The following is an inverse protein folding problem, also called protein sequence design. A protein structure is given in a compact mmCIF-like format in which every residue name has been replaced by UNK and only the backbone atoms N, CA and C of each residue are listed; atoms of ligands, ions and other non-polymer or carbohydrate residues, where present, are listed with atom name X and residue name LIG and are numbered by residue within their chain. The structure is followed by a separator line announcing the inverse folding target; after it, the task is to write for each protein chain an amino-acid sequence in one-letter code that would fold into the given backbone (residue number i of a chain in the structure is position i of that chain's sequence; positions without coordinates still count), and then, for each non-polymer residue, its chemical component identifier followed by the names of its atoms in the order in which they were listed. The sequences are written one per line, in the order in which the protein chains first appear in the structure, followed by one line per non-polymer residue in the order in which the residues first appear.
data_IF_472827866260
#
_entry.id   IF_472827866260
#
_cell.length_a   1.000
_cell.length_b   1.000
_cell.length_c   1.000
_cell.angle_alpha   90.00
_cell.angle_beta   90.00
_cell.angle_gamma   90.00
#
_symmetry.space_group_name_H-M   'P 1'
#
loop_
_entity.id
_entity.type
_entity.pdbx_description
1 polymer ?
#
# COMPACT_ATOMS: atom_id res chain seq x y z
N UNK A 1 63.04 31.75 2.14
CA UNK A 1 63.99 31.02 1.01
C UNK A 1 62.98 31.26 -0.19
N UNK A 2 62.88 32.50 -0.71
CA UNK A 2 62.70 32.51 -2.19
C UNK A 2 62.13 32.39 -2.91
N UNK A 3 60.19 33.12 -3.14
CA UNK A 3 60.02 34.52 -4.47
C UNK A 3 60.24 33.92 -5.59
N UNK A 4 59.16 34.48 -6.29
CA UNK A 4 58.68 34.81 -7.67
C UNK A 4 57.77 33.24 -8.25
N UNK A 5 57.14 33.69 -9.72
CA UNK A 5 56.12 34.61 -9.95
C UNK A 5 55.49 34.31 -11.27
N UNK A 6 54.17 34.65 -11.09
CA UNK A 6 53.46 35.52 -12.48
C UNK A 6 53.89 34.81 -13.70
N UNK A 7 53.02 34.29 -14.59
CA UNK A 7 52.95 34.81 -16.20
C UNK A 7 51.53 33.82 -16.98
N UNK A 8 50.97 34.95 -17.52
CA UNK A 8 49.66 34.57 -18.45
C UNK A 8 50.00 34.01 -19.61
N UNK A 9 49.21 34.30 -20.65
CA UNK A 9 48.58 33.14 -21.60
C UNK A 9 49.12 33.43 -23.54
N UNK A 10 49.74 32.03 -24.14
CA UNK A 10 49.54 32.16 -25.57
C UNK A 10 48.99 31.50 -26.51
N UNK A 11 47.89 31.59 -27.44
CA UNK A 11 47.37 30.78 -28.44
C UNK A 11 48.15 30.95 -29.21
N UNK A 12 48.33 29.48 -30.31
CA UNK A 12 48.87 29.53 -31.57
C UNK A 12 48.09 29.55 -32.79
N UNK A 13 48.05 30.65 -33.87
CA UNK A 13 48.13 30.40 -35.20
C UNK A 13 49.23 30.33 -35.63
N UNK A 14 49.25 29.23 -37.02
CA UNK A 14 50.05 29.05 -37.64
C UNK A 14 49.13 28.60 -39.01
N UNK A 15 49.70 29.19 -39.98
CA UNK A 15 49.52 29.58 -41.29
C UNK A 15 50.01 28.06 -42.48
N UNK A 16 49.47 28.25 -43.30
CA UNK A 16 49.96 28.74 -45.32
C UNK A 16 51.15 27.14 -45.28
N UNK A 17 50.48 26.29 -46.30
CA UNK A 17 51.02 26.39 -47.32
C UNK A 17 50.89 24.72 -48.51
N UNK A 18 50.34 25.22 -49.69
CA UNK A 18 50.64 23.88 -50.36
C UNK A 18 49.61 23.80 -51.70
N UNK A 19 49.82 25.13 -53.04
CA UNK A 19 49.46 25.04 -54.48
C UNK A 19 50.27 23.61 -54.76
N UNK A 20 48.91 23.35 -55.58
CA UNK A 20 49.55 22.37 -56.80
C UNK A 20 48.24 22.14 -57.92
N UNK A 21 48.73 22.36 -58.76
CA UNK A 21 47.33 22.98 -60.12
C UNK A 21 46.83 20.96 -60.52
N UNK A 22 46.06 21.25 -61.30
CA UNK A 22 45.66 20.91 -62.93
C UNK A 22 44.60 20.94 -63.35
N UNK A 23 44.60 21.67 -64.63
CA UNK A 23 43.10 22.36 -65.21
C UNK A 23 42.81 21.13 -66.20
N UNK A 24 41.27 20.71 -66.59
CA UNK A 24 40.61 20.00 -67.45
C UNK A 24 39.35 20.57 -67.42
N UNK A 25 39.02 21.32 -68.47
CA UNK A 25 37.39 21.68 -69.35
C UNK A 25 36.82 20.36 -69.67
N UNK A 26 35.27 20.50 -69.67
CA UNK A 26 34.36 19.53 -69.81
C UNK A 26 33.41 19.89 -69.68
N UNK A 27 32.51 20.44 -70.63
CA UNK A 27 31.05 20.78 -71.07
C UNK A 27 30.00 19.78 -70.01
N UNK A 28 28.70 20.43 -70.10
CA UNK A 28 27.38 20.05 -70.42
C UNK A 28 27.07 18.73 -70.42
N UNK A 29 25.85 18.38 -69.86
CA UNK A 29 24.10 18.35 -70.28
C UNK A 29 23.74 17.78 -68.95
N UNK A 30 22.36 18.78 -69.22
CA UNK A 30 21.06 18.17 -68.60
C UNK A 30 20.82 16.55 -67.92
N UNK A 31 20.22 16.66 -66.61
CA UNK A 31 19.57 15.53 -65.89
C UNK A 31 19.07 15.36 -64.85
N UNK A 32 17.75 15.71 -64.39
CA UNK A 32 17.20 14.79 -63.14
C UNK A 32 17.44 15.33 -61.88
N UNK A 33 16.18 15.17 -60.89
CA UNK A 33 16.42 15.21 -59.40
C UNK A 33 15.46 15.77 -58.91
N UNK A 34 14.26 15.74 -58.73
CA UNK A 34 13.69 16.74 -57.04
C UNK A 34 14.31 15.48 -55.99
N UNK A 35 15.34 16.27 -55.30
CA UNK A 35 16.28 15.58 -54.42
C UNK A 35 15.20 16.15 -52.70
N UNK A 36 14.57 15.05 -52.17
CA UNK A 36 13.97 15.09 -50.66
C UNK A 36 15.54 15.60 -49.87
N UNK A 37 15.15 16.26 -49.07
CA UNK A 37 15.70 16.51 -47.78
C UNK A 37 16.42 15.56 -47.65
N UNK A 38 18.31 15.29 -47.57
CA UNK A 38 18.69 14.51 -47.33
C UNK A 38 19.69 14.86 -45.57
N UNK A 39 18.86 13.85 -45.01
CA UNK A 39 19.76 13.33 -43.23
C UNK A 39 21.41 13.62 -43.78
N UNK A 40 21.71 14.86 -43.49
CA UNK A 40 23.36 14.57 -43.15
C UNK A 40 23.49 13.77 -42.00
N UNK A 41 24.16 12.74 -42.15
CA UNK A 41 24.59 11.74 -41.37
C UNK A 41 26.43 12.49 -40.85
N UNK A 42 26.14 13.24 -39.51
CA UNK A 42 27.46 14.28 -38.91
C UNK A 42 28.40 12.54 -38.32
N UNK A 43 29.09 11.81 -39.06
CA UNK A 43 29.71 11.66 -37.88
C UNK A 43 30.51 12.23 -37.12
N UNK A 44 30.29 12.15 -35.86
CA UNK A 44 31.54 12.85 -34.57
C UNK A 44 32.07 11.63 -34.23
N UNK A 45 33.42 12.08 -34.58
CA UNK A 45 34.54 10.87 -34.18
C UNK A 45 34.89 11.16 -32.69
N UNK A 46 34.30 10.81 -31.73
CA UNK A 46 34.38 11.66 -30.08
C UNK A 46 35.79 9.92 -29.98
N UNK A 47 36.87 10.05 -30.23
CA UNK A 47 38.07 8.89 -29.36
C UNK A 47 38.32 9.88 -28.29
N UNK A 48 37.62 10.11 -27.19
CA UNK A 48 37.90 10.39 -25.47
C UNK A 48 37.68 8.80 -24.90
N UNK A 49 39.35 8.78 -24.75
CA UNK A 49 38.97 7.27 -23.81
C UNK A 49 38.67 7.85 -22.91
N UNK A 50 37.83 7.15 -21.92
CA UNK A 50 37.28 7.72 -20.76
C UNK A 50 38.26 6.89 -19.25
N UNK A 51 39.07 7.62 -18.89
CA UNK A 51 39.14 7.33 -17.79
C UNK A 51 38.17 6.38 -16.78
N UNK A 52 38.95 5.42 -17.07
CA UNK A 52 38.60 4.19 -15.49
C UNK A 52 38.30 5.10 -14.28
N UNK A 53 37.15 5.29 -13.82
CA UNK A 53 36.96 6.14 -12.47
C UNK A 53 37.64 5.31 -11.33
N UNK A 54 38.89 5.66 -10.91
CA UNK A 54 39.41 5.51 -9.70
C UNK A 54 38.60 5.63 -8.49
N UNK A 55 37.59 4.31 -7.80
CA UNK A 55 37.10 4.94 -6.82
C UNK A 55 38.31 4.39 -5.58
N UNK A 56 38.29 5.81 -4.80
CA UNK A 56 39.24 5.57 -3.57
C UNK A 56 38.23 5.24 -2.39
N UNK A 57 38.45 3.87 -2.42
CA UNK A 57 37.82 2.81 -1.63
C UNK A 57 37.47 3.74 -0.13
N UNK A 58 38.32 4.91 0.49
CA UNK A 58 38.96 5.46 1.85
C UNK A 58 37.52 6.74 1.95
N UNK A 59 37.32 7.33 0.73
CA UNK A 59 36.34 8.58 0.93
C UNK A 59 35.50 8.15 -0.11
N UNK A 60 35.06 7.33 -0.82
CA UNK A 60 34.01 7.35 -1.89
C UNK A 60 33.07 6.21 -0.87
N UNK A 61 33.62 5.27 -0.23
CA UNK A 61 32.68 4.54 0.73
C UNK A 61 31.61 4.78 1.49
N UNK A 62 30.33 5.26 0.92
CA UNK A 62 29.35 5.55 1.30
C UNK A 62 29.37 3.95 2.32
N UNK A 63 29.61 4.28 3.83
CA UNK A 63 29.93 2.54 4.98
C UNK A 63 28.70 2.47 5.78
N UNK A 64 27.29 3.44 5.55
CA UNK A 64 25.93 3.34 5.91
C UNK A 64 25.14 3.01 4.55
N UNK A 65 24.93 1.82 3.59
CA UNK A 65 23.78 1.52 3.22
C UNK A 65 22.25 1.51 3.72
N UNK A 66 21.78 2.79 3.85
CA UNK A 66 20.45 2.24 4.24
C UNK A 66 19.48 2.35 3.16
N UNK A 67 19.47 0.98 2.32
CA UNK A 67 18.73 -0.05 1.59
C UNK A 67 17.41 -0.09 2.07
N UNK A 68 16.40 0.61 1.55
CA UNK A 68 14.87 0.49 2.30
C UNK A 68 14.48 -0.73 0.98
N UNK A 69 15.35 -1.65 0.94
CA UNK A 69 14.88 -3.24 0.56
C UNK A 69 15.72 -4.39 0.47
N UNK A 70 16.70 -4.29 1.73
CA UNK A 70 16.97 -5.43 1.83
C UNK A 70 16.49 -5.50 3.45
N UNK A 71 15.35 -5.35 3.84
CA UNK A 71 15.20 -5.67 4.90
C UNK A 71 14.77 -7.50 5.47
N UNK A 72 15.76 -7.55 6.17
CA UNK A 72 15.81 -8.84 6.40
C UNK A 72 14.31 -9.53 7.32
N UNK A 73 13.63 -9.96 6.29
CA UNK A 73 12.26 -10.20 6.62
C UNK A 73 12.60 -11.67 7.58
N UNK A 74 11.86 -11.43 8.81
CA UNK A 74 12.29 -12.44 9.82
C UNK A 74 10.81 -13.74 9.89
N UNK A 75 11.33 -14.73 9.47
CA UNK A 75 10.72 -16.05 8.89
C UNK A 75 9.81 -16.07 10.45
N UNK A 76 8.69 -16.94 10.03
CA UNK A 76 7.96 -17.39 11.33
C UNK A 76 8.49 -18.71 12.13
N UNK A 77 8.90 -18.83 13.32
CA UNK A 77 9.87 -19.85 14.39
C UNK A 77 8.95 -21.19 13.65
N UNK A 78 9.93 -22.16 13.69
CA UNK A 78 9.49 -23.14 13.43
C UNK A 78 8.43 -23.81 13.76
N UNK A 79 8.22 -23.67 14.63
CA UNK A 79 6.94 -24.59 15.35
C UNK A 79 5.32 -23.66 15.21
N UNK A 80 5.51 -22.72 14.29
CA UNK A 80 4.49 -21.62 14.03
C UNK A 80 3.42 -22.62 12.96
N UNK A 81 1.91 -22.14 13.32
CA UNK A 81 0.83 -22.96 12.73
C UNK A 81 0.78 -22.72 11.13
N UNK A 82 0.68 -23.53 10.53
CA UNK A 82 0.34 -24.00 9.20
C UNK A 82 -1.05 -22.95 9.03
N UNK A 83 -1.17 -22.61 7.62
CA UNK A 83 -1.96 -21.68 6.80
C UNK A 83 -3.21 -22.66 6.81
N UNK A 84 -4.66 -22.22 7.78
CA UNK A 84 -5.16 -23.01 7.77
C UNK A 84 -6.18 -23.21 6.71
N UNK A 85 -6.52 -24.31 5.86
CA UNK A 85 -6.88 -23.93 4.79
C UNK A 85 -8.32 -23.22 4.55
N UNK A 86 -8.38 -22.34 3.77
CA UNK A 86 -9.80 -21.36 3.91
C UNK A 86 -11.07 -22.88 3.56
N UNK A 87 -11.87 -22.75 4.59
CA UNK A 87 -12.97 -23.01 4.38
C UNK A 87 -13.85 -22.36 4.00
N UNK A 88 -13.91 -22.75 2.62
CA UNK A 88 -14.96 -21.83 1.88
C UNK A 88 -16.52 -22.64 1.96
N UNK A 89 -17.44 -21.12 2.11
CA UNK A 89 -18.76 -21.70 1.80
C UNK A 89 -19.61 -22.04 0.74
N UNK A 90 -20.70 -22.99 0.86
CA UNK A 90 -21.20 -23.86 -0.90
C UNK A 90 -21.54 -22.27 -1.22
N UNK A 91 -21.93 -21.10 -0.86
CA UNK A 91 -21.71 -19.98 -1.54
C UNK A 91 -20.95 -19.29 -2.20
N UNK A 92 -19.68 -19.33 -1.55
CA UNK A 92 -18.55 -18.62 -2.06
C UNK A 92 -17.67 -20.06 -2.82
N UNK A 93 -18.50 -20.93 -3.19
CA UNK A 93 -18.27 -21.68 -4.25
C UNK A 93 -19.05 -21.94 -5.66
N UNK A 94 -19.78 -21.01 -5.64
CA UNK A 94 -20.11 -20.25 -6.92
C UNK A 94 -19.10 -19.70 -8.19
N UNK A 95 -18.11 -20.12 -8.17
CA UNK A 95 -16.66 -19.86 -9.06
C UNK A 95 -17.52 -20.54 -10.08
N UNK A 96 -17.44 -20.25 -11.25
CA UNK A 96 -18.02 -20.53 -12.23
C UNK A 96 -16.91 -21.48 -13.29
N UNK A 97 -15.63 -21.96 -12.86
CA UNK A 97 -14.55 -22.77 -12.96
C UNK A 97 -15.03 -24.11 -12.66
N UNK A 98 -15.71 -24.32 -11.44
CA UNK A 98 -16.45 -25.24 -10.89
C UNK A 98 -17.44 -25.88 -11.27
N UNK A 99 -18.38 -25.23 -12.25
CA UNK A 99 -19.30 -25.53 -13.21
C UNK A 99 -20.55 -26.27 -12.75
N UNK A 100 -20.87 -27.04 -11.43
CA UNK A 100 -21.60 -27.56 -11.05
C UNK A 100 -22.51 -27.26 -9.93
N UNK A 101 -23.59 -28.17 -9.26
CA UNK A 101 -23.92 -27.56 -7.96
C UNK A 101 -23.14 -28.55 -7.50
N UNK A 102 -22.58 -28.16 -6.21
CA UNK A 102 -21.64 -28.75 -5.29
C UNK A 102 -22.01 -30.23 -4.81
N UNK A 103 -21.55 -31.03 -5.00
CA UNK A 103 -22.51 -32.66 -4.87
C UNK A 103 -22.41 -32.71 -3.40
N UNK A 104 -23.63 -33.29 -2.91
CA UNK A 104 -24.22 -34.03 -1.36
C UNK A 104 -22.99 -33.76 -0.59
N UNK A 105 -21.96 -34.77 -1.03
CA UNK A 105 -20.99 -34.95 -0.04
C UNK A 105 -19.88 -33.33 -0.13
N UNK A 106 -19.76 -32.84 -0.91
CA UNK A 106 -18.81 -31.96 -0.51
C UNK A 106 -19.86 -30.69 0.26
N UNK A 107 -21.21 -30.89 0.19
CA UNK A 107 -21.69 -29.92 1.06
C UNK A 107 -21.65 -30.28 2.48
N UNK A 108 -21.84 -31.58 2.84
CA UNK A 108 -21.62 -32.58 3.98
C UNK A 108 -20.43 -31.69 4.71
N UNK A 109 -19.03 -32.48 3.87
CA UNK A 109 -18.00 -31.75 3.85
C UNK A 109 -17.72 -30.75 4.62
N UNK A 110 -18.33 -29.44 3.66
CA UNK A 110 -18.61 -28.47 4.36
C UNK A 110 -19.23 -28.08 5.86
N UNK A 111 -20.13 -28.31 5.82
CA UNK A 111 -21.11 -28.39 7.09
C UNK A 111 -20.47 -29.03 8.22
N UNK A 112 -19.84 -30.24 8.06
CA UNK A 112 -18.93 -30.76 9.35
C UNK A 112 -17.78 -30.13 9.15
N UNK A 113 -17.11 -29.36 8.31
CA UNK A 113 -16.03 -28.28 9.07
C UNK A 113 -16.90 -27.07 9.33
N UNK A 114 -17.72 -26.57 9.22
CA UNK A 114 -18.78 -25.69 9.51
C UNK A 114 -18.60 -25.63 11.15
N UNK A 115 -19.16 -27.05 11.48
CA UNK A 115 -19.76 -27.74 13.03
C UNK A 115 -18.29 -27.29 14.04
N UNK A 116 -17.19 -28.18 12.61
CA UNK A 116 -16.31 -28.49 13.82
C UNK A 116 -15.03 -27.36 13.96
N UNK A 117 -15.11 -26.16 13.16
CA UNK A 117 -14.77 -24.82 13.04
C UNK A 117 -15.66 -24.33 14.24
N UNK A 118 -16.69 -24.08 14.15
CA UNK A 118 -18.02 -23.63 15.46
C UNK A 118 -17.79 -23.93 16.74
N UNK A 119 -17.01 -25.62 16.81
CA UNK A 119 -16.91 -26.30 18.09
C UNK A 119 -15.31 -26.24 18.79
N UNK A 120 -14.34 -26.50 17.72
CA UNK A 120 -12.78 -26.33 17.95
C UNK A 120 -12.89 -25.16 18.06
N UNK A 121 -12.99 -24.10 17.28
CA UNK A 121 -12.31 -22.90 16.68
C UNK A 121 -11.66 -23.04 15.70
N UNK A 122 -11.41 -22.25 15.20
CA UNK A 122 -9.58 -22.34 13.95
C UNK A 122 -8.93 -21.25 14.10
N UNK A 123 -7.44 -22.31 14.37
CA UNK A 123 -6.02 -21.23 14.15
C UNK A 123 -5.92 -20.27 13.35
N UNK A 124 -5.77 -18.94 13.45
CA UNK A 124 -5.10 -18.00 12.59
C UNK A 124 -3.75 -17.68 12.92
N UNK A 125 -3.03 -17.91 12.23
CA UNK A 125 -1.33 -17.09 12.42
C UNK A 125 -1.33 -15.33 11.46
N UNK A 126 -0.74 -14.74 12.36
CA UNK A 126 -0.24 -13.50 12.20
C UNK A 126 -0.06 -13.41 10.40
N UNK A 127 -0.96 -12.69 9.79
CA UNK A 127 -0.76 -12.02 8.89
C UNK A 127 -2.02 -12.82 7.81
N UNK A 128 -2.58 -14.18 8.22
CA UNK A 128 -3.52 -14.60 8.08
C UNK A 128 -5.10 -13.70 8.34
N UNK A 129 -6.00 -13.27 7.11
CA UNK A 129 -7.13 -12.99 7.25
C UNK A 129 -8.28 -13.99 7.13
N UNK A 130 -9.55 -14.86 7.98
CA UNK A 130 -10.72 -15.42 7.43
C UNK A 130 -11.34 -14.46 7.61
N UNK A 131 -12.84 -14.53 6.68
CA UNK A 131 -13.72 -13.67 6.22
C UNK A 131 -15.18 -15.36 6.32
N UNK A 132 -15.71 -15.08 7.40
CA UNK A 132 -16.89 -15.82 8.06
C UNK A 132 -18.56 -15.47 7.45
N UNK A 133 -18.99 -15.55 7.00
CA UNK A 133 -20.11 -15.74 6.07
C UNK A 133 -21.22 -16.23 7.30
N UNK A 134 -22.21 -15.32 8.38
CA UNK A 134 -23.27 -15.48 9.09
C UNK A 134 -24.58 -15.75 8.63
N UNK A 135 -24.83 -16.84 9.31
CA UNK A 135 -26.68 -16.98 9.29
C UNK A 135 -27.07 -15.77 9.91
N UNK A 136 -28.20 -15.20 9.07
CA UNK A 136 -29.22 -14.25 9.32
C UNK A 136 -30.25 -14.60 10.73
N UNK A 137 -30.53 -13.73 11.25
CA UNK A 137 -31.12 -13.50 12.57
C UNK A 137 -30.74 -14.58 13.67
N UNK A 138 -29.37 -15.13 14.08
CA UNK A 138 -28.33 -15.64 15.22
C UNK A 138 -28.09 -14.26 15.85
N UNK A 139 -27.89 -14.16 17.21
CA UNK A 139 -26.86 -13.72 17.53
C UNK A 139 -25.64 -13.99 17.80
N UNK A 140 -24.53 -13.74 17.25
CA UNK A 140 -22.98 -14.22 17.36
C UNK A 140 -22.55 -13.66 18.22
N UNK A 141 -21.34 -14.49 18.80
CA UNK A 141 -20.76 -14.15 19.52
C UNK A 141 -18.78 -15.16 18.97
N UNK A 142 -17.89 -14.21 18.84
CA UNK A 142 -16.61 -14.46 18.41
C UNK A 142 -15.62 -14.69 19.77
N UNK A 143 -15.64 -15.50 20.21
CA UNK A 143 -14.30 -16.15 21.37
C UNK A 143 -12.96 -16.10 20.73
N UNK A 144 -11.95 -15.22 21.15
CA UNK A 144 -10.84 -15.07 20.38
C UNK A 144 -9.82 -15.34 21.74
N UNK A 145 -9.09 -16.44 21.58
CA UNK A 145 -7.80 -16.96 22.63
C UNK A 145 -5.86 -16.57 21.71
N UNK A 146 -5.40 -16.17 22.47
CA UNK A 146 -4.01 -16.61 21.73
C UNK A 146 -3.03 -15.86 21.94
N UNK A 147 -1.77 -15.22 21.51
CA UNK A 147 -0.74 -14.30 21.72
C UNK A 147 -0.80 -13.22 20.85
N UNK A 148 -1.51 -12.87 19.21
CA UNK A 148 -1.78 -12.16 18.37
C UNK A 148 -2.95 -11.31 19.08
N UNK A 149 -2.49 -10.05 18.45
CA UNK A 149 -3.29 -8.86 17.89
C UNK A 149 -4.26 -9.56 17.04
N UNK A 150 -5.56 -8.60 17.32
CA UNK A 150 -6.53 -9.08 16.23
C UNK A 150 -7.37 -7.80 15.45
N UNK A 151 -7.69 -7.91 14.36
CA UNK A 151 -8.43 -6.99 13.65
C UNK A 151 -9.40 -7.92 13.60
N UNK A 152 -10.93 -7.32 14.38
CA UNK A 152 -12.04 -7.85 13.98
C UNK A 152 -12.95 -6.95 13.35
N UNK A 153 -13.36 -7.31 11.95
CA UNK A 153 -14.24 -6.09 11.05
C UNK A 153 -15.71 -7.24 11.02
N UNK A 154 -16.56 -5.78 11.32
CA UNK A 154 -18.12 -6.75 10.99
C UNK A 154 -18.58 -6.04 10.04
N UNK A 155 -19.47 -7.24 9.21
CA UNK A 155 -19.86 -6.48 7.68
C UNK A 155 -21.25 -6.99 7.71
N UNK A 156 -21.78 -6.44 6.88
CA UNK A 156 -23.28 -6.82 6.77
C UNK A 156 -23.25 -7.82 5.58
N UNK A 157 -24.01 -8.52 4.35
CA UNK A 157 -23.82 -9.57 3.96
C UNK A 157 -23.53 -8.62 2.48
N UNK A 158 -23.50 -7.49 2.53
CA UNK A 158 -23.23 -6.69 1.23
C UNK A 158 -21.97 -6.12 0.68
N UNK A 159 -21.28 -6.64 2.08
CA UNK A 159 -19.70 -5.86 2.69
C UNK A 159 -19.75 -4.76 2.74
N UNK A 160 -20.84 -4.07 3.63
CA UNK A 160 -20.58 -2.61 3.92
C UNK A 160 -20.21 -3.04 5.65
N UNK A 161 -18.95 -2.47 5.99
CA UNK A 161 -18.26 -2.30 7.14
C UNK A 161 -19.35 -1.80 8.25
N UNK A 162 -19.89 -2.51 9.15
CA UNK A 162 -20.32 -2.02 10.63
C UNK A 162 -19.81 -1.79 11.53
N UNK A 163 -18.45 -2.04 11.96
CA UNK A 163 -17.41 -2.17 13.27
C UNK A 163 -16.55 -2.52 12.38
N UNK A 164 -15.36 -2.20 12.95
CA UNK A 164 -14.11 -2.47 12.68
C UNK A 164 -13.15 -2.17 13.81
N UNK A 165 -12.60 -2.27 14.49
CA UNK A 165 -11.87 -2.66 15.77
C UNK A 165 -10.62 -3.69 15.52
N UNK A 166 -9.55 -3.03 16.25
CA UNK A 166 -8.60 -3.82 16.49
C UNK A 166 -8.30 -4.18 18.12
N UNK A 167 -8.20 -5.32 18.67
CA UNK A 167 -7.85 -6.13 19.71
C UNK A 167 -6.54 -6.40 20.24
N UNK A 168 -5.63 -6.30 21.45
CA UNK A 168 -4.59 -6.24 21.94
C UNK A 168 -4.80 -8.11 21.85
N UNK A 169 -3.68 -8.77 22.54
CA UNK A 169 -3.89 -10.27 23.09
C UNK A 169 -4.36 -10.62 23.89
N UNK A 170 -4.66 -11.74 23.97
CA UNK A 170 -5.47 -12.35 25.25
C UNK A 170 -6.56 -13.01 24.93
N UNK A 171 -7.87 -13.64 26.29
CA UNK A 171 -8.41 -14.20 25.66
C UNK A 171 -9.47 -13.03 26.13
N UNK A 172 -10.88 -12.94 24.40
CA UNK A 172 -11.63 -12.26 24.56
C UNK A 172 -13.18 -12.70 24.08
N UNK A 173 -13.97 -11.87 24.18
CA UNK A 173 -14.94 -11.95 23.46
C UNK A 173 -16.19 -11.06 23.10
N UNK A 174 -15.98 -11.12 21.33
CA UNK A 174 -16.53 -9.90 21.12
C UNK A 174 -18.27 -10.69 20.55
N UNK A 175 -19.40 -9.45 21.58
CA UNK A 175 -20.70 -9.95 20.95
C UNK A 175 -20.64 -8.88 19.41
N UNK A 176 -21.03 -9.92 18.30
CA UNK A 176 -21.20 -9.29 17.16
C UNK A 176 -22.76 -8.13 17.27
N UNK A 177 -22.42 -7.11 16.39
CA UNK A 177 -23.64 -6.33 16.04
C UNK A 177 -24.47 -7.11 15.63
N UNK A 178 -26.28 -6.71 16.02
CA UNK A 178 -26.93 -7.25 14.91
C UNK A 178 -26.60 -6.58 13.99
N UNK A 179 -27.62 -7.11 12.79
CA UNK A 179 -27.48 -7.42 11.29
C UNK A 179 -26.23 -7.54 10.77
N UNK A 180 -24.82 -8.16 11.68
CA UNK A 180 -23.49 -8.65 11.27
C UNK A 180 -24.24 -9.76 10.22
N UNK A 181 -24.24 -9.51 8.98
CA UNK A 181 -23.87 -11.41 8.08
C UNK A 181 -22.63 -11.54 7.75
N UNK A 182 -21.28 -11.05 7.91
CA UNK A 182 -20.40 -11.49 7.83
C UNK A 182 -19.05 -10.83 8.59
N UNK A 183 -18.40 -11.28 9.16
CA UNK A 183 -17.03 -10.74 10.20
C UNK A 183 -15.89 -11.38 9.34
N UNK A 184 -14.99 -10.51 9.25
CA UNK A 184 -13.59 -10.57 8.57
C UNK A 184 -12.47 -10.49 9.99
N UNK A 185 -11.52 -11.60 10.11
CA UNK A 185 -11.11 -11.62 11.32
C UNK A 185 -9.48 -11.62 11.05
N UNK A 186 -8.47 -10.71 11.39
CA UNK A 186 -7.38 -10.95 10.78
C UNK A 186 -6.34 -10.66 11.59
N UNK A 187 -5.64 -11.91 12.04
CA UNK A 187 -4.33 -12.02 13.04
C UNK A 187 -3.01 -11.04 12.44
N UNK A 188 -3.31 -10.01 13.32
CA UNK A 188 -2.05 -9.00 13.16
C UNK A 188 -0.47 -8.88 13.86
N UNK A 189 -0.67 -10.18 14.89
CA UNK A 189 1.05 -11.00 15.38
C UNK A 189 0.75 -10.49 16.71
N UNK A 190 2.09 -10.95 17.58
CA UNK A 190 2.31 -10.69 18.81
C UNK A 190 2.81 -9.03 18.46
N UNK A 191 1.96 -8.18 20.15
CA UNK A 191 2.57 -6.94 20.74
C UNK A 191 2.88 -7.07 21.87
N UNK A 192 4.77 -7.30 21.45
CA UNK A 192 5.03 -7.40 23.17
C UNK A 192 5.46 -6.05 23.54
N UNK A 193 4.65 -5.97 24.45
CA UNK A 193 4.58 -4.34 25.52
C UNK A 193 4.34 -2.89 24.74
N UNK A 194 3.04 -3.65 23.83
CA UNK A 194 2.50 -2.13 23.45
C UNK A 194 1.11 -2.55 24.09
N UNK A 195 1.21 -1.14 24.88
CA UNK A 195 -0.14 -0.59 25.22
C UNK A 195 -0.70 0.69 24.88
N UNK A 196 -1.74 -0.40 24.62
CA UNK A 196 -2.69 0.90 23.57
C UNK A 196 -3.83 1.45 24.81
N UNK A 197 -3.60 2.44 25.51
CA UNK A 197 -4.72 2.94 25.92
C UNK A 197 -4.38 4.77 25.86
N UNK A 198 -5.82 5.03 26.32
CA UNK A 198 -6.83 6.27 26.31
C UNK A 198 -6.08 7.19 27.36
N UNK A 199 -6.51 8.71 27.54
CA UNK A 199 -5.80 9.75 28.50
C UNK A 199 -6.03 9.39 29.90
N UNK A 200 -7.15 7.95 29.98
CA UNK A 200 -7.56 7.64 31.17
C UNK A 200 -7.07 6.57 31.35
N UNK A 201 -6.42 5.73 30.92
CA UNK A 201 -5.63 4.38 30.76
C UNK A 201 -6.56 3.35 30.79
N UNK A 202 -7.72 3.56 29.90
CA UNK A 202 -8.34 2.23 29.45
C UNK A 202 -7.86 1.91 27.86
N UNK A 203 -8.21 0.51 27.57
CA UNK A 203 -7.55 0.50 25.89
C UNK A 203 -8.47 0.61 25.27
N UNK A 204 -7.81 0.88 24.20
CA UNK A 204 -8.51 1.81 23.26
C UNK A 204 -8.83 0.51 21.96
N UNK A 205 -9.78 0.26 21.88
CA UNK A 205 -10.32 -0.14 21.00
C UNK A 205 -10.66 0.37 19.76
N UNK A 206 -10.58 0.40 18.54
CA UNK A 206 -10.78 1.13 17.75
C UNK A 206 -9.90 0.74 16.29
N UNK A 207 -10.75 0.99 15.39
CA UNK A 207 -9.74 1.16 13.79
C UNK A 207 -8.47 1.19 13.67
N UNK A 208 -7.37 0.52 13.11
CA UNK A 208 -5.72 0.81 13.31
C UNK A 208 -5.37 0.93 14.50
N UNK A 209 -5.97 0.55 16.30
CA UNK A 209 -5.86 1.06 17.20
C UNK A 209 -4.48 0.66 17.66
N UNK A 210 -4.41 -0.63 17.04
CA UNK A 210 -3.18 -1.79 17.71
C UNK A 210 -2.04 -1.68 16.15
N UNK A 211 -2.16 -1.38 15.36
CA UNK A 211 -0.84 -0.79 14.08
C UNK A 211 -0.77 0.54 14.05
N UNK A 212 -1.54 1.53 14.64
CA UNK A 212 -0.67 3.29 14.94
C UNK A 212 0.61 2.73 15.63
N UNK A 213 -0.41 1.84 17.04
CA UNK A 213 0.94 2.04 18.48
C UNK A 213 2.10 1.00 18.47
N UNK A 214 2.24 0.52 17.28
CA UNK A 214 3.50 -0.67 16.81
C UNK A 214 3.51 -0.38 14.98
N UNK A 215 4.46 -0.94 14.90
CA UNK A 215 5.29 -1.68 13.47
C UNK A 215 6.17 -2.81 13.86
N UNK A 216 6.17 -3.47 12.26
CA UNK A 216 7.31 -4.20 12.16
C UNK A 216 9.02 -3.88 12.84
N UNK A 217 9.79 -4.31 12.99
CA UNK A 217 10.99 -4.16 13.30
C UNK A 217 11.38 -3.18 12.11
N UNK A 218 12.15 -1.99 12.62
CA UNK A 218 12.53 -0.99 11.50
C UNK A 218 11.34 -0.47 10.74
N UNK A 219 10.03 -1.32 10.68
CA UNK A 219 8.46 -0.36 9.96
C UNK A 219 8.47 0.94 10.67
N UNK A 220 7.43 1.53 10.30
CA UNK A 220 6.63 2.74 10.36
C UNK A 220 5.13 2.93 10.82
N UNK A 221 5.24 3.24 12.03
CA UNK A 221 3.43 3.34 12.29
C UNK A 221 2.73 3.83 11.23
N UNK A 222 2.44 2.94 9.96
CA UNK A 222 1.35 3.63 9.09
C UNK A 222 -0.09 2.65 8.66
N UNK A 223 -0.74 3.40 8.35
CA UNK A 223 -2.37 3.14 8.09
C UNK A 223 -2.37 3.09 6.47
N UNK A 224 -3.30 2.23 6.03
CA UNK A 224 -3.25 2.67 4.50
C UNK A 224 -3.08 1.73 3.87
N UNK A 225 -3.16 2.22 2.31
CA UNK A 225 -2.83 1.33 0.86
C UNK A 225 -1.86 2.31 0.32
N UNK A 226 -0.86 0.87 -0.35
CA UNK A 226 -0.80 1.82 -1.76
C UNK A 226 -0.49 0.65 -2.81
N UNK A 227 -0.16 1.06 -3.90
CA UNK A 227 -0.75 0.03 -5.71
C UNK A 227 0.52 -1.41 -5.50
N UNK A 228 0.71 -1.09 -4.35
CA UNK A 228 2.23 -2.27 -4.55
C UNK A 228 1.57 -3.51 -3.65
N UNK A 229 0.84 -2.86 -2.59
CA UNK A 229 0.22 -3.33 -1.63
C UNK A 229 -1.17 -5.13 -2.14
N UNK A 230 -1.12 -5.90 -0.97
CA UNK A 230 -2.48 -6.41 -2.02
C UNK A 230 -3.58 -6.76 -0.08
N UNK A 231 -4.41 -6.69 -0.43
CA UNK A 231 -5.75 -6.31 0.36
C UNK A 231 -6.70 -7.30 0.54
N UNK A 232 -7.45 -7.08 1.03
CA UNK A 232 -8.68 -8.52 1.67
C UNK A 232 -9.70 -7.67 0.78
N UNK A 233 -10.54 -8.15 -0.32
CA UNK A 233 -11.83 -7.80 -0.55
C UNK A 233 -12.86 -8.37 0.38
N UNK A 234 -13.89 -7.54 0.97
CA UNK A 234 -14.96 -7.95 1.43
C UNK A 234 -15.68 -7.64 0.96
N UNK A 235 -16.54 -7.12 0.20
CA UNK A 235 -17.85 -6.68 -0.93
C UNK A 235 -17.15 -5.89 -2.25
N UNK A 236 -18.14 -5.94 -3.27
CA UNK A 236 -17.89 -5.55 -4.30
C UNK A 236 -17.09 -4.29 -4.67
N UNK A 237 -17.18 -3.55 -3.84
CA UNK A 237 -16.29 -1.79 -3.40
C UNK A 237 -15.51 -1.91 -2.01
N UNK A 238 -15.89 -2.40 -1.48
CA UNK A 238 -15.24 -3.03 -0.06
C UNK A 238 -13.74 -3.31 0.38
N UNK A 239 -12.60 -3.19 0.39
CA UNK A 239 -11.25 -3.93 0.66
C UNK A 239 -10.89 -3.17 2.02
N UNK A 240 -10.31 -4.07 2.76
CA UNK A 240 -9.75 -3.53 4.49
C UNK A 240 -8.48 -4.00 3.79
N UNK A 241 -7.49 -2.56 3.90
CA UNK A 241 -6.43 -2.30 4.05
C UNK A 241 -5.83 -2.26 5.61
N UNK A 242 -4.39 -1.71 5.75
CA UNK A 242 -3.51 -2.32 6.99
C UNK A 242 -4.44 -0.84 7.83
N UNK A 243 -4.73 -1.17 8.76
CA UNK A 243 -5.46 -0.27 9.92
C UNK A 243 -6.14 0.51 8.89
N UNK A 244 -7.41 0.11 7.71
CA UNK A 244 -7.71 1.25 7.27
C UNK A 244 -9.14 0.57 6.17
N UNK A 245 -9.90 1.41 5.58
CA UNK A 245 -10.84 0.28 4.44
C UNK A 245 -11.03 1.10 3.49
N UNK A 246 -10.76 0.79 2.49
CA UNK A 246 -11.11 1.33 1.32
C UNK A 246 -12.21 0.76 0.43
N UNK A 247 -12.75 2.27 0.09
CA UNK A 247 -14.12 2.38 -0.97
C UNK A 247 -14.05 2.51 -2.16
N UNK A 248 -14.43 1.80 -3.34
CA UNK A 248 -14.57 2.21 -4.73
C UNK A 248 -15.15 3.06 -5.16
N UNK A 249 -14.89 3.49 -5.68
CA UNK A 249 -16.61 4.06 -6.80
C UNK A 249 -16.78 3.04 -7.98
N UNK A 250 -16.28 2.31 -7.82
CA UNK A 250 -16.81 0.96 -8.91
C UNK A 250 -16.53 -0.37 -8.26
N UNK A 251 -17.64 -0.92 -8.49
CA UNK A 251 -17.50 -2.57 -8.00
C UNK A 251 -15.42 -3.39 -9.01
N UNK A 252 -14.53 -3.30 -7.68
CA UNK A 252 -13.72 -4.28 -7.96
C UNK A 252 -13.62 -5.55 -8.26
N UNK A 253 -12.82 -6.23 -9.01
CA UNK A 253 -12.91 -7.75 -9.13
C UNK A 253 -13.22 -8.40 -10.58
N UNK A 254 -12.66 -9.69 -10.73
CA UNK A 254 -13.10 -10.22 -12.53
C UNK A 254 -14.57 -10.58 -12.43
N UNK A 255 -15.01 -9.60 -13.28
CA UNK A 255 -16.47 -10.42 -13.67
C UNK A 255 -15.80 -11.79 -14.65
N UNK A 256 -16.55 -12.46 -13.87
CA UNK A 256 -16.51 -13.82 -14.46
C UNK A 256 -18.11 -14.07 -14.47
N UNK A 257 -18.53 -14.38 -15.91
CA UNK A 257 -19.64 -14.26 -16.32
C UNK A 257 -20.94 -13.45 -16.43
N UNK A 258 -20.48 -11.86 -16.15
CA UNK A 258 -21.13 -10.89 -15.65
C UNK A 258 -21.58 -11.31 -13.94
N UNK A 259 -20.50 -11.80 -13.15
CA UNK A 259 -20.65 -12.14 -11.87
C UNK A 259 -19.27 -11.58 -11.13
N UNK A 260 -19.25 -10.43 -10.50
CA UNK A 260 -18.41 -10.14 -9.63
C UNK A 260 -17.69 -10.95 -8.44
N UNK A 261 -16.72 -11.35 -8.41
CA UNK A 261 -16.30 -11.89 -7.30
C UNK A 261 -15.62 -11.38 -6.40
N UNK A 262 -17.05 -11.52 -5.03
CA UNK A 262 -17.34 -10.34 -3.73
C UNK A 262 -16.10 -10.25 -2.46
N UNK A 263 -14.99 -11.29 -2.43
CA UNK A 263 -14.32 -11.88 -1.52
C UNK A 263 -13.27 -12.89 -2.06
N UNK A 264 -11.88 -12.03 -1.40
CA UNK A 264 -10.53 -12.22 -1.79
C UNK A 264 -9.80 -11.78 -1.53
N UNK A 265 -8.11 -11.91 -1.71
CA UNK A 265 -7.12 -11.09 -1.61
C UNK A 265 -7.08 -10.55 -3.35
N UNK A 266 -6.63 -9.63 -3.37
CA UNK A 266 -6.44 -8.37 -4.57
C UNK A 266 -5.31 -7.42 -4.41
N UNK A 267 -4.86 -7.60 -5.48
CA UNK A 267 -3.78 -6.78 -5.28
C UNK A 267 -4.22 -5.24 -5.67
N UNK A 268 -4.11 -3.83 -5.09
CA UNK A 268 -4.27 -3.06 -5.28
C UNK A 268 -3.80 -2.17 -6.57
N UNK A 269 -3.38 -2.02 -6.88
CA UNK A 269 -2.98 -2.23 -8.99
C UNK A 269 -4.35 -2.49 -9.81
N UNK A 270 -4.47 -3.60 -9.46
CA UNK A 270 -5.98 -4.23 -10.14
C UNK A 270 -7.05 -3.63 -9.30
N UNK A 271 -7.47 -3.59 -8.22
CA UNK A 271 -8.44 -2.81 -7.64
C UNK A 271 -8.89 -1.38 -8.15
N UNK A 272 -7.44 -0.49 -8.47
CA UNK A 272 -7.44 0.80 -9.09
C UNK A 272 -7.81 0.94 -10.49
N UNK A 273 -7.74 -0.11 -10.97
CA UNK A 273 -8.16 -0.19 -12.62
C UNK A 273 -9.62 0.50 -12.74
N UNK A 274 -9.73 1.79 -13.74
CA UNK A 274 -10.57 2.66 -14.10
C UNK A 274 -11.78 3.06 -12.90
N UNK A 275 -10.99 3.53 -11.48
CA UNK A 275 -11.64 3.79 -10.24
C UNK A 275 -11.15 5.78 -10.52
N UNK A 276 -12.41 6.05 -10.74
CA UNK A 276 -11.83 7.87 -11.02
C UNK A 276 -11.68 8.38 -9.24
N UNK A 277 -12.52 7.77 -8.42
CA UNK A 277 -11.98 8.24 -6.92
C UNK A 277 -11.75 7.13 -5.75
N UNK A 278 -11.26 7.13 -4.65
CA UNK A 278 -11.37 6.55 -3.98
C UNK A 278 -11.47 6.87 -2.34
N UNK A 279 -12.08 6.06 -2.31
CA UNK A 279 -12.17 6.78 -0.50
C UNK A 279 -11.56 5.68 0.77
N UNK A 280 -10.92 6.49 1.45
CA UNK A 280 -9.73 5.70 2.47
C UNK A 280 -10.47 6.14 3.88
N UNK A 281 -11.18 4.90 4.68
CA UNK A 281 -11.27 5.64 5.91
C UNK A 281 -9.96 5.03 6.82
N UNK A 282 -9.92 6.45 7.55
CA UNK A 282 -9.03 5.50 9.01
C UNK A 282 -9.52 6.38 10.29
N UNK A 283 -8.27 5.81 11.21
CA UNK A 283 -9.37 5.72 12.56
C UNK A 283 -9.00 8.07 12.62
N UNK A 284 -9.55 8.81 13.96
CA UNK A 284 -9.59 9.73 14.03
C UNK A 284 -8.35 9.90 15.03
N UNK A 285 -7.42 8.67 15.26
CA UNK A 285 -6.13 9.17 15.97
C UNK A 285 -5.09 9.62 15.19
N UNK A 286 -5.20 9.71 14.15
CA UNK A 286 -3.82 10.30 13.19
C UNK A 286 -3.59 11.29 13.38
N UNK A 287 -2.43 11.92 12.61
CA UNK A 287 -2.64 13.71 13.15
C UNK A 287 -1.80 13.96 11.60
N UNK A 288 -1.57 12.91 10.42
CA UNK A 288 -0.90 13.26 9.31
C UNK A 288 -2.06 12.51 8.18
N UNK A 289 -2.22 12.84 7.06
CA UNK A 289 -2.77 12.76 5.87
C UNK A 289 -1.87 12.24 5.14
N UNK A 290 -1.39 11.30 4.49
CA UNK A 290 -0.62 11.38 2.85
C UNK A 290 -1.35 10.58 1.68
N UNK A 291 -0.89 11.22 0.33
CA UNK A 291 -1.45 10.84 -1.12
C UNK A 291 -0.29 10.97 -1.72
N UNK A 292 -0.34 9.54 -1.98
CA UNK A 292 1.25 9.20 -2.47
C UNK A 292 0.09 9.37 -4.00
N UNK A 293 1.37 9.70 -5.56
CA UNK A 293 1.05 10.15 -6.53
C UNK A 293 2.08 9.32 -7.35
N UNK A 294 1.69 9.03 -8.61
CA UNK A 294 2.45 7.95 -9.69
C UNK A 294 2.44 8.87 -11.00
N UNK A 295 3.44 9.95 -11.10
CA UNK A 295 3.23 11.17 -12.52
C UNK A 295 3.73 9.76 -13.80
N UNK A 296 3.27 9.76 -15.07
CA UNK A 296 3.97 9.55 -15.84
C UNK A 296 5.01 9.72 -16.38
N UNK A 297 5.30 11.01 -16.21
CA UNK A 297 5.93 12.29 -16.76
C UNK A 297 7.05 12.59 -15.86
N UNK A 298 8.75 12.56 -15.89
CA UNK A 298 9.22 13.74 -14.51
C UNK A 298 8.99 14.89 -14.63
N UNK A 299 7.73 15.31 -14.08
CA UNK A 299 6.86 16.76 -14.17
C UNK A 299 6.69 16.58 -13.04
N UNK A 300 7.02 17.64 -12.17
CA UNK A 300 7.00 17.93 -10.51
C UNK A 300 5.49 18.34 -10.46
N UNK A 301 5.16 17.42 -9.95
CA UNK A 301 3.46 17.99 -9.25
C UNK A 301 2.99 18.88 -8.54
N UNK A 302 2.44 19.59 -8.49
CA UNK A 302 2.06 21.07 -7.72
C UNK A 302 1.28 20.57 -6.35
N UNK A 303 0.74 21.00 -5.42
CA UNK A 303 -0.43 20.76 -4.66
C UNK A 303 -2.16 20.67 -5.56
N UNK A 304 -1.85 21.69 -6.20
CA UNK A 304 -2.94 21.83 -6.73
C UNK A 304 -3.68 20.41 -7.89
N UNK A 305 -2.22 19.93 -8.08
CA UNK A 305 -2.55 18.27 -8.95
C UNK A 305 -3.56 17.41 -8.23
N UNK A 306 -3.67 17.56 -7.00
CA UNK A 306 -4.46 16.63 -6.00
C UNK A 306 -5.87 17.38 -5.54
N UNK A 307 -7.19 16.86 -5.80
CA UNK A 307 -8.08 17.09 -4.88
C UNK A 307 -7.90 16.03 -3.84
N UNK A 308 -8.20 16.53 -2.40
CA UNK A 308 -8.05 15.69 -1.60
C UNK A 308 -8.89 16.42 -0.52
N UNK A 309 -10.25 15.57 -0.48
CA UNK A 309 -11.64 15.74 0.64
C UNK A 309 -11.11 14.67 1.67
N UNK A 310 -10.84 15.48 2.80
CA UNK A 310 -11.02 15.02 4.02
C UNK A 310 -12.39 15.24 5.18
N UNK A 311 -13.13 14.02 5.36
CA UNK A 311 -14.24 14.11 6.02
C UNK A 311 -14.09 13.94 7.29
N UNK A 312 -14.57 14.43 8.64
CA UNK A 312 -14.60 13.79 9.90
C UNK A 312 -12.99 14.98 10.85
N UNK A 313 -12.34 15.30 9.87
CA UNK A 313 -11.06 16.24 10.26
C UNK A 313 -10.92 17.53 9.57
N UNK A 314 -10.05 18.57 10.18
CA UNK A 314 -9.94 19.51 9.70
C UNK A 314 -8.24 19.91 8.76
N UNK A 315 -8.37 19.71 7.62
CA UNK A 315 -6.95 20.03 7.02
C UNK A 315 -6.07 21.44 7.67
N UNK A 316 -4.90 21.53 7.83
CA UNK A 316 -4.51 22.18 8.28
C UNK A 316 -2.93 22.83 7.44
N UNK A 317 -3.06 24.05 6.80
CA UNK A 317 -2.07 24.74 6.10
C UNK A 317 -1.73 23.87 4.60
N UNK A 318 -0.77 24.51 3.81
CA UNK A 318 -0.25 23.67 2.40
C UNK A 318 0.19 22.18 2.81
N UNK A 319 0.27 21.22 1.96
CA UNK A 319 0.68 20.05 2.04
C UNK A 319 2.37 20.25 1.99
N UNK A 320 3.06 19.32 2.68
CA UNK A 320 4.37 19.21 2.54
C UNK A 320 4.72 18.07 1.70
N UNK A 321 5.67 18.24 0.71
CA UNK A 321 6.03 17.73 0.16
C UNK A 321 7.04 16.74 -0.32
N UNK A 322 6.89 15.11 -0.43
CA UNK A 322 8.35 14.77 -0.83
C UNK A 322 7.99 13.91 -2.14
N UNK A 323 8.99 14.26 -2.71
CA UNK A 323 9.38 13.77 -4.31
C UNK A 323 10.41 12.78 -4.41
N UNK A 324 10.29 11.63 -5.04
CA UNK A 324 10.75 10.25 -5.48
C UNK A 324 10.76 9.82 -6.61
N UNK A 325 11.78 10.25 -7.72
CA UNK A 325 11.70 10.30 -9.19
C UNK A 325 10.16 10.31 -9.79
N UNK A 326 9.53 9.44 -9.90
CA UNK A 326 8.23 9.78 -10.72
C UNK A 326 7.17 9.98 -9.46
N UNK A 327 7.33 9.30 -8.47
CA UNK A 327 6.12 9.58 -7.49
C UNK A 327 6.14 10.44 -6.27
N UNK A 328 4.98 11.38 -6.19
CA UNK A 328 5.42 12.47 -5.51
C UNK A 328 3.77 12.16 -3.72
N UNK A 329 4.52 12.08 -2.72
CA UNK A 329 3.83 12.01 -1.88
C UNK A 329 3.58 13.42 -1.46
N UNK A 330 2.14 13.65 -1.11
CA UNK A 330 1.94 15.33 -0.40
C UNK A 330 0.86 14.62 0.88
N UNK A 331 1.55 15.50 2.23
CA UNK A 331 1.63 15.23 3.17
C UNK A 331 0.68 16.36 3.84
N UNK A 332 -0.56 15.84 4.50
CA UNK A 332 -1.36 17.10 5.49
C UNK A 332 -1.84 16.76 6.36
N UNK A 333 -1.05 17.74 6.86
CA UNK A 333 -1.70 18.00 8.41
C UNK A 333 -3.41 17.60 8.86
N UNK A 334 -3.62 17.24 9.61
CA UNK A 334 -4.99 16.63 9.73
C UNK A 334 -5.12 17.05 11.48
N UNK A 335 -6.46 17.47 11.60
CA UNK A 335 -7.25 17.37 12.99
C UNK A 335 -8.63 17.30 13.35
N UNK A 336 -9.08 16.65 14.02
CA UNK A 336 -9.90 16.03 14.64
C UNK A 336 -11.04 16.75 15.36
N UNK A 337 -11.59 18.07 15.23
CA UNK A 337 -12.28 18.53 15.88
C UNK A 337 -12.95 18.25 17.39
N UNK A 338 -13.63 16.66 17.60
CA UNK A 338 -13.86 17.17 18.70
C UNK A 338 -13.67 14.73 18.68
N UNK A 339 -12.17 14.80 19.41
CA UNK A 339 -11.69 13.42 19.59
C UNK A 339 -12.51 12.81 20.62
N UNK A 340 -13.38 11.57 20.11
CA UNK A 340 -13.97 10.78 21.02
C UNK A 340 -15.69 10.55 20.27
N UNK A 341 -15.88 11.55 19.52
CA UNK A 341 -17.43 11.76 18.92
C UNK A 341 -17.23 11.13 17.09
N UNK A 342 -16.38 11.53 16.55
CA UNK A 342 -15.62 10.96 15.75
C UNK A 342 -15.46 9.52 15.66
N UNK A 343 -15.62 8.62 14.48
CA UNK A 343 -15.55 7.52 14.83
C UNK A 343 -14.23 6.96 13.93
N UNK A 344 -14.23 8.14 13.01
CA UNK A 344 -13.60 7.55 11.39
C UNK A 344 -13.19 8.84 10.47
N UNK A 345 -11.86 8.86 10.12
CA UNK A 345 -12.31 10.37 8.93
C UNK A 345 -11.68 9.81 7.77
N UNK A 346 -12.22 10.63 6.77
CA UNK A 346 -12.83 9.55 5.25
C UNK A 346 -11.87 10.65 4.57
N UNK A 347 -10.91 10.03 3.58
CA UNK A 347 -10.27 10.69 2.77
C UNK A 347 -10.32 10.49 1.37
N UNK A 348 -11.03 11.07 0.45
CA UNK A 348 -11.34 11.37 -0.84
C UNK A 348 -10.48 11.57 -1.51
N UNK A 349 -9.86 10.97 -2.26
CA UNK A 349 -8.47 11.38 -3.53
C UNK A 349 -9.23 11.80 -5.02
N UNK A 350 -9.17 12.90 -5.33
CA UNK A 350 -9.07 12.98 -7.08
C UNK A 350 -7.99 13.71 -7.67
N UNK A 351 -7.42 13.23 -8.96
CA UNK A 351 -6.54 13.57 -9.75
C UNK A 351 -6.94 14.71 -10.89
N UNK A 352 -6.43 15.78 -11.02
CA UNK A 352 -6.65 16.62 -11.76
C UNK A 352 -5.95 16.17 -13.66
N UNK A 353 -4.77 15.53 -13.34
CA UNK A 353 -3.92 15.24 -14.49
C UNK A 353 -4.09 14.30 -15.01
N UNK A 354 -3.57 13.79 -16.41
CA UNK A 354 -3.08 12.06 -16.14
C UNK A 354 -1.90 11.10 -15.02
N UNK A 355 -2.19 11.49 -14.40
CA UNK A 355 -1.53 11.44 -12.58
C UNK A 355 -2.20 10.25 -12.31
N UNK A 356 -1.56 9.53 -11.87
CA UNK A 356 -2.16 8.28 -11.25
C UNK A 356 -2.32 7.61 -9.38
N UNK A 357 -2.96 7.33 -8.72
CA UNK A 357 -3.07 7.07 -7.86
C UNK A 357 -2.73 6.37 -6.80
N UNK A 358 -1.26 6.30 -6.21
CA UNK A 358 -0.77 5.52 -5.91
C UNK A 358 -0.65 4.80 -4.65
N UNK A 359 -1.39 5.54 -3.65
CA UNK A 359 -1.88 5.62 -2.63
C UNK A 359 -1.99 6.27 -1.07
N UNK A 360 -3.03 6.03 -0.30
CA UNK A 360 -3.03 6.87 0.72
C UNK A 360 -3.28 6.44 2.26
N UNK A 361 -2.33 7.08 3.25
CA UNK A 361 -1.47 6.82 3.92
C UNK A 361 -2.10 7.66 5.22
N UNK A 362 -2.57 6.94 6.47
CA UNK A 362 -2.70 7.63 7.62
C UNK A 362 -1.51 7.50 8.71
N UNK A 363 -0.98 8.28 9.39
CA UNK A 363 -0.01 8.23 10.43
C UNK A 363 -0.14 9.04 11.63
N UNK A 364 1.03 8.76 12.91
CA UNK A 364 0.79 9.84 14.09
C UNK A 364 1.88 10.66 13.72
N UNK A 365 1.53 12.01 14.40
CA UNK A 365 2.51 13.27 14.09
C UNK A 365 1.97 14.03 13.45
N UNK A 366 3.18 15.05 12.50
CA UNK A 366 2.76 16.02 11.60
C UNK A 366 3.73 15.78 10.70
N UNK A 367 3.20 16.62 9.35
CA UNK A 367 3.57 16.33 7.96
C UNK A 367 4.58 16.77 7.75
N UNK A 368 5.23 17.56 8.39
CA UNK A 368 6.53 18.14 8.56
C UNK A 368 7.79 17.38 9.36
N UNK A 369 7.15 16.41 10.29
CA UNK A 369 7.99 14.74 10.83
C UNK A 369 8.24 14.45 9.65
N UNK A 370 7.53 13.61 8.74
CA UNK A 370 6.85 12.52 8.20
C UNK A 370 7.88 13.10 6.98
N UNK A 371 7.63 14.25 5.98
CA UNK A 371 8.49 14.78 5.00
C UNK A 371 10.10 14.72 5.40
N UNK A 372 10.49 14.91 6.77
CA UNK A 372 11.43 15.27 7.27
C UNK A 372 12.21 13.65 7.21
N UNK A 373 11.28 12.55 7.51
CA UNK A 373 11.79 11.22 7.87
C UNK A 373 11.85 10.31 6.80
N UNK A 374 11.01 11.11 5.38
CA UNK A 374 11.03 10.27 4.12
C UNK A 374 11.99 11.13 2.95
N UNK A 375 12.55 12.35 3.92
CA UNK A 375 13.08 13.11 3.12
C UNK A 375 14.67 11.91 2.25
N UNK A 376 14.87 11.91 0.95
CA UNK A 376 15.36 10.91 0.17
C UNK A 376 15.32 9.36 0.19
N UNK A 377 13.98 8.80 0.75
CA UNK A 377 13.35 7.85 0.47
C UNK A 377 12.66 7.56 -0.90
N UNK A 378 13.12 6.44 -1.59
CA UNK A 378 12.60 5.61 -2.96
C UNK A 378 10.82 5.75 -3.02
N UNK A 379 10.01 6.41 -1.69
CA UNK A 379 8.55 6.17 -1.59
C UNK A 379 8.29 4.62 -2.07
N UNK A 380 8.93 3.92 -2.23
CA UNK A 380 8.27 2.51 -2.85
C UNK A 380 7.60 1.88 -1.90
N UNK A 381 7.57 1.70 -0.74
CA UNK A 381 7.18 0.73 0.46
C UNK A 381 7.00 2.12 1.90
N UNK A 382 6.01 2.63 1.62
CA UNK A 382 5.71 3.72 2.82
C UNK A 382 4.56 3.05 3.88
N UNK A 383 3.36 2.62 3.64
CA UNK A 383 2.77 1.66 4.56
C UNK A 383 3.36 0.13 3.97
N UNK A 384 3.39 -0.56 5.44
CA UNK A 384 4.51 -1.70 5.47
C UNK A 384 2.86 -2.83 4.91
N UNK A 385 3.31 -4.32 4.22
CA UNK A 385 2.32 -4.78 3.39
C UNK A 385 2.29 -5.68 4.51
N UNK A 386 3.45 -5.88 5.58
CA UNK A 386 3.49 -7.37 6.53
C UNK A 386 2.66 -6.92 7.83
N UNK A 387 1.91 -7.64 8.87
CA UNK A 387 1.11 -7.60 9.67
C UNK A 387 2.47 -6.69 10.79
N UNK A 388 2.09 -7.01 12.44
CA UNK A 388 2.86 -6.19 13.07
C UNK A 388 4.13 -7.33 13.34
N UNK A 389 4.03 -8.48 13.72
CA UNK A 389 5.16 -9.24 13.82
C UNK A 389 4.85 -10.75 13.16
N UNK A 390 5.67 -11.29 12.54
CA UNK A 390 5.45 -12.79 12.02
C UNK A 390 5.19 -14.02 13.22
N UNK A 391 5.17 -13.66 14.19
CA UNK A 391 4.84 -14.54 15.21
C UNK A 391 3.51 -13.70 15.65
N UNK A 392 3.05 -15.03 16.55
CA UNK A 392 1.54 -14.60 17.23
C UNK A 392 0.84 -15.67 16.25
N UNK A 393 -0.79 -16.41 17.05
CA UNK A 393 -1.68 -16.76 16.26
C UNK A 393 -3.17 -16.24 17.63
N UNK A 394 -4.13 -16.60 17.05
CA UNK A 394 -5.13 -16.09 17.43
C UNK A 394 -5.97 -17.59 17.40
N UNK A 395 -6.23 -18.48 17.95
CA UNK A 395 -8.06 -19.36 18.14
C UNK A 395 -9.23 -18.79 18.19
N UNK A 396 -9.76 -18.72 17.06
CA UNK A 396 -11.14 -18.10 17.08
C UNK A 396 -12.43 -18.96 16.96
N UNK A 397 -13.24 -18.64 17.74
CA UNK A 397 -14.66 -19.60 17.69
C UNK A 397 -15.91 -18.58 17.73
N UNK A 398 -16.80 -19.01 17.03
CA UNK A 398 -17.98 -18.30 16.38
C UNK A 398 -19.30 -19.26 17.76
N UNK A 399 -19.74 -18.68 18.21
CA UNK A 399 -20.83 -18.96 19.40
C UNK A 399 -22.02 -18.55 18.96
N UNK A 400 -22.62 -19.06 18.65
CA UNK A 400 -24.21 -18.43 19.05
C UNK A 400 -24.53 -18.48 20.15
N UNK A 401 -24.82 -17.00 20.38
CA UNK A 401 -25.36 -16.45 21.92
C UNK A 401 -27.20 -17.37 22.21
N UNK A 402 -27.13 -17.80 23.53
CA UNK A 402 -28.19 -18.24 23.81
C UNK A 402 -28.94 -17.10 24.16
N UNK A 403 -30.57 -17.09 23.04
CA UNK A 403 -31.31 -16.27 23.67
C UNK A 403 -32.20 -17.18 25.37
N UNK A 404 -31.34 -16.06 25.92
CA UNK A 404 -31.97 -15.76 27.41
C UNK A 404 -33.54 -15.83 26.79
N UNK A 405 -34.12 -16.57 26.65
CA UNK A 405 -35.70 -16.50 26.74
C UNK A 405 -36.72 -16.33 28.33
#
# INVERSE_FOLDING_TARGET
RTVLAAQGPVAPTTSVAGLDRLRGDGQGVDGQGVDGPQIGTHHVDVRRRAAVPVIDVRHDLVTTWDTPGLALLRRPAADAPQPTRAARSVRTMRNPALGGATGRAAAASFEALAEQAAKDGVTLRSGATHVWELPPSTAWRLGLSGDSAVRVTELSTAGTVLSDRELVDGEQVVELRPGCGMVAVTALGRVDGVVVKDAAGRSIEGRGAVTLAGASAGGSPVLGWQVGSNVVQVGPATLLARGAVVRLSKPAGTQVRGQTASSGMLAVSRALLDQQAVGTELPPTIGTVGVLVDSPSVRSLGPDSVVVNVDGADVRGLPQQVVAGNRTLFLYDVVVPEPGKQELVRVSVGLLDDSSLAGVIGAPGTAAAWAAALAGSTLTQVVPDEHLTPDGSVQVRLDAGRDHA
#
